data_IF_935908460620
#
_entry.id   IF_935908460620
#
_cell.length_a   1.000
_cell.length_b   1.000
_cell.length_c   1.000
_cell.angle_alpha   90.00
_cell.angle_beta   90.00
_cell.angle_gamma   90.00
#
_symmetry.space_group_name_H-M   'P 1'
#
loop_
_entity.id
_entity.type
_entity.pdbx_description
1 polymer ?
#
# COMPACT_ATOMS: atom_id res chain seq x y z
N UNK A 1 18.79 -2.11 -6.68
CA UNK A 1 17.68 -1.70 -5.55
C UNK A 1 16.90 -1.20 -5.49
N UNK A 2 15.93 0.44 -6.45
CA UNK A 2 14.84 0.87 -6.31
C UNK A 2 13.79 -0.38 -7.38
N UNK A 3 14.41 -0.76 -8.48
CA UNK A 3 13.86 -1.81 -9.64
C UNK A 3 13.06 -2.56 -8.55
N UNK A 4 13.57 -3.65 -7.71
CA UNK A 4 13.30 -4.79 -7.43
C UNK A 4 12.09 -4.54 -6.00
N UNK A 5 11.97 -2.66 -5.51
CA UNK A 5 10.91 -2.80 -4.61
C UNK A 5 9.76 -2.22 -5.45
N UNK A 6 10.28 -1.51 -6.97
CA UNK A 6 8.96 -1.71 -7.21
C UNK A 6 8.49 -2.78 -7.99
N UNK A 7 8.87 -3.32 -7.82
CA UNK A 7 8.64 -5.29 -8.48
C UNK A 7 7.47 -5.86 -7.44
N UNK A 8 8.29 -5.84 -7.03
CA UNK A 8 8.13 -6.09 -5.55
C UNK A 8 6.38 -5.59 -4.75
N UNK A 9 6.65 -4.12 -4.48
CA UNK A 9 5.14 -3.42 -4.59
C UNK A 9 4.15 -3.52 -5.67
N UNK A 10 4.55 -3.93 -7.22
CA UNK A 10 3.67 -4.81 -7.80
C UNK A 10 2.73 -5.82 -7.81
N UNK A 11 3.42 -6.86 -7.38
CA UNK A 11 2.84 -8.44 -6.70
C UNK A 11 2.38 -7.70 -5.35
N UNK A 12 2.76 -6.81 -4.85
CA UNK A 12 1.79 -6.70 -3.47
C UNK A 12 0.47 -6.36 -3.68
N UNK A 13 0.22 -5.82 -4.81
CA UNK A 13 -1.58 -5.05 -5.17
C UNK A 13 -1.78 -6.24 -5.80
N UNK A 14 -1.67 -7.64 -6.03
CA UNK A 14 -2.28 -8.76 -5.50
C UNK A 14 -3.07 -9.49 -4.20
N UNK A 15 -1.82 -9.18 -3.43
CA UNK A 15 -2.45 -10.01 -1.97
C UNK A 15 -2.90 -8.99 -1.15
N UNK A 16 -2.32 -7.28 -1.16
CA UNK A 16 -2.73 -6.51 -0.44
C UNK A 16 -4.06 -5.86 -0.41
N UNK A 17 -4.93 -5.47 -0.18
CA UNK A 17 -6.64 -5.05 -0.82
C UNK A 17 -6.33 -3.50 -0.66
N UNK A 18 -5.63 -2.73 0.13
CA UNK A 18 -5.15 -1.35 0.32
C UNK A 18 -4.33 -0.91 -1.15
N UNK A 19 -3.27 -1.79 -1.44
CA UNK A 19 -2.52 -1.84 -2.40
C UNK A 19 -3.12 -2.05 -3.70
N UNK A 20 -4.18 -2.66 -3.86
CA UNK A 20 -4.73 -3.16 -4.91
C UNK A 20 -6.36 -1.59 -5.53
N UNK A 21 -6.31 -1.19 -3.91
CA UNK A 21 -7.56 0.44 -4.07
C UNK A 21 -6.43 1.27 -4.48
N UNK A 22 -5.69 1.80 -3.92
CA UNK A 22 -4.74 2.53 -4.15
C UNK A 22 -4.10 2.59 -5.95
N UNK A 23 -4.25 1.51 -6.02
CA UNK A 23 -3.22 1.13 -7.36
C UNK A 23 -4.64 1.69 -8.94
N UNK A 24 -6.03 0.74 -8.49
CA UNK A 24 -7.16 0.80 -8.99
C UNK A 24 -7.68 2.14 -9.02
N UNK A 25 -7.57 3.66 -7.79
CA UNK A 25 -7.82 4.64 -7.99
C UNK A 25 -6.37 5.97 -8.63
N UNK A 26 -5.81 4.76 -8.50
CA UNK A 26 -4.42 6.02 -9.29
C UNK A 26 -4.54 5.97 -11.17
N UNK A 27 -4.87 4.71 -10.98
CA UNK A 27 -5.14 4.12 -12.66
C UNK A 27 -6.32 5.14 -13.16
N UNK A 28 -7.46 4.84 -12.59
CA UNK A 28 -8.52 5.54 -12.30
C UNK A 28 -8.38 7.17 -12.97
N UNK A 29 -7.58 7.77 -12.19
CA UNK A 29 -6.96 9.24 -12.26
C UNK A 29 -6.27 9.80 -13.34
N UNK A 30 -5.64 8.42 -14.25
CA UNK A 30 -5.21 8.09 -15.50
C UNK A 30 -3.57 8.63 -15.49
N UNK A 31 -3.13 7.71 -14.25
CA UNK A 31 -1.77 8.18 -13.94
C UNK A 31 -0.78 6.72 -14.94
N UNK A 32 0.25 7.06 -15.25
CA UNK A 32 0.88 6.13 -15.85
C UNK A 32 1.45 4.69 -14.42
N UNK A 33 1.49 3.89 -15.23
CA UNK A 33 1.48 2.18 -14.06
C UNK A 33 2.73 2.90 -13.66
N UNK A 34 4.08 3.01 -14.38
CA UNK A 34 5.34 3.11 -13.42
C UNK A 34 5.52 4.09 -12.56
N UNK A 35 4.87 5.34 -12.70
CA UNK A 35 4.66 6.13 -11.39
C UNK A 35 3.66 5.75 -10.09
N UNK A 36 2.74 5.00 -10.69
CA UNK A 36 1.74 4.19 -9.47
C UNK A 36 2.47 3.34 -9.09
N UNK A 37 3.23 2.45 -9.65
CA UNK A 37 4.22 1.46 -8.58
C UNK A 37 5.39 2.50 -7.97
N UNK A 38 6.04 3.56 -8.66
CA UNK A 38 6.94 4.22 -7.57
C UNK A 38 6.39 5.01 -6.47
N UNK A 39 5.43 5.01 -6.31
CA UNK A 39 4.36 5.88 -5.53
C UNK A 39 4.01 4.71 -4.29
N UNK A 40 3.59 3.75 -4.61
CA UNK A 40 3.32 2.51 -3.98
C UNK A 40 4.62 2.18 -3.30
N UNK A 41 5.61 1.38 -3.84
CA UNK A 41 6.83 0.79 -3.44
C UNK A 41 7.42 2.00 -2.15
N UNK A 42 7.12 3.85 -2.57
CA UNK A 42 7.17 4.46 -1.00
C UNK A 42 6.55 4.43 -0.10
N UNK A 43 5.50 4.13 -0.35
CA UNK A 43 4.64 4.04 0.98
C UNK A 43 4.69 2.94 1.40
N UNK A 44 5.34 1.70 1.20
CA UNK A 44 5.50 0.28 1.35
C UNK A 44 6.85 0.26 2.29
N UNK A 45 7.55 1.29 1.58
CA UNK A 45 8.60 1.69 2.52
C UNK A 45 8.83 2.01 3.98
N UNK A 46 7.43 2.91 3.96
CA UNK A 46 7.01 3.92 5.36
C UNK A 46 6.53 2.78 6.09
N UNK A 47 5.71 1.85 6.01
CA UNK A 47 5.15 0.54 6.33
C UNK A 47 5.81 0.56 7.25
N UNK A 48 6.87 -0.90 5.77
CA UNK A 48 8.18 -1.58 6.20
C UNK A 48 8.78 -1.05 7.73
N UNK A 49 9.46 0.19 7.44
CA UNK A 49 10.56 0.95 8.40
C UNK A 49 9.64 1.20 9.46
N UNK A 50 8.09 1.23 9.55
CA UNK A 50 7.60 1.47 10.95
C UNK A 50 7.53 0.23 11.70
N UNK A 51 6.87 -0.61 11.14
CA UNK A 51 7.17 -2.04 11.13
C UNK A 51 8.56 -2.55 12.39
N UNK A 52 9.40 -2.31 11.43
CA UNK A 52 10.60 -2.51 11.62
C UNK A 52 10.83 -1.43 13.11
N UNK A 53 10.64 -0.43 12.67
CA UNK A 53 11.29 0.52 14.08
C UNK A 53 10.33 0.15 15.21
N UNK A 54 9.46 -0.63 15.42
CA UNK A 54 8.68 -1.05 16.71
C UNK A 54 8.48 -2.80 16.89
N UNK A 55 9.51 -3.12 15.96
CA UNK A 55 9.63 -4.92 16.12
C UNK A 55 8.43 -5.57 15.86
N UNK A 56 6.85 -4.73 15.07
CA UNK A 56 6.08 -4.94 15.64
C UNK A 56 5.39 -6.08 13.50
N UNK A 57 5.43 -7.01 13.51
CA UNK A 57 5.13 -7.99 12.42
C UNK A 57 4.00 -7.02 11.65
N UNK A 58 4.06 -7.01 10.36
CA UNK A 58 3.16 -6.81 9.52
C UNK A 58 1.91 -7.29 9.88
N UNK A 59 0.38 -5.97 10.00
CA UNK A 59 -0.73 -7.07 10.19
C UNK A 59 -2.16 -5.90 9.26
N UNK A 60 -2.50 -6.15 8.15
CA UNK A 60 -2.75 -5.71 7.54
C UNK A 60 -4.51 -4.95 8.16
N UNK A 61 -5.36 -5.76 8.66
CA UNK A 61 -6.63 -5.42 9.24
C UNK A 61 -6.04 -4.26 10.59
N UNK A 62 -5.08 -4.17 11.04
CA UNK A 62 -4.37 -3.00 11.91
C UNK A 62 -4.13 -1.81 11.29
N UNK A 63 -3.67 -2.37 10.04
CA UNK A 63 -3.11 -0.85 9.49
C UNK A 63 -4.36 -0.49 8.54
N UNK A 64 -5.44 -1.17 7.48
CA UNK A 64 -6.52 -0.53 7.40
C UNK A 64 -7.30 0.05 8.61
N UNK A 65 -7.10 -0.67 9.75
CA UNK A 65 -7.89 0.97 11.29
C UNK A 65 -7.58 1.32 11.19
N UNK A 66 -6.11 1.67 11.49
CA UNK A 66 -5.32 3.37 11.36
C UNK A 66 -5.68 3.87 9.87
N UNK A 67 -5.79 3.53 9.10
CA UNK A 67 -5.80 4.15 7.61
C UNK A 67 -7.58 4.89 7.69
N UNK A 68 -8.26 4.13 8.34
CA UNK A 68 -9.74 4.52 9.02
C UNK A 68 -9.97 5.74 9.89
N UNK A 69 -9.15 5.02 10.63
CA UNK A 69 -9.36 6.26 11.37
C UNK A 69 -8.65 7.35 10.92
N UNK A 70 -7.76 7.50 10.24
CA UNK A 70 -7.17 8.81 9.54
C UNK A 70 -8.09 9.56 8.15
N UNK A 71 -8.94 9.35 8.01
CA UNK A 71 -10.18 9.12 6.88
C UNK A 71 -9.56 9.25 5.51
N UNK A 72 -8.23 8.48 5.50
CA UNK A 72 -7.42 7.75 4.49
C UNK A 72 -8.62 7.59 2.91
N UNK A 73 -8.69 8.35 2.09
CA UNK A 73 -9.56 7.53 0.54
C UNK A 73 -8.87 5.92 0.39
N UNK A 74 -7.81 5.37 1.08
CA UNK A 74 -7.57 4.01 0.60
C UNK A 74 -7.81 3.13 1.66
N UNK A 75 -8.60 3.92 3.03
CA UNK A 75 -9.28 2.50 4.02
C UNK A 75 -10.16 2.01 3.24
N UNK A 76 -9.98 0.50 2.81
CA UNK A 76 -11.11 -0.02 2.71
C UNK A 76 -11.54 -1.27 3.87
N UNK A 77 -12.99 -1.28 4.24
CA UNK A 77 -13.28 -2.13 5.28
C UNK A 77 -13.66 -3.21 4.28
N UNK A 78 -13.30 -4.45 4.40
CA UNK A 78 -14.07 -5.91 4.25
C UNK A 78 -15.17 -5.34 4.99
N UNK A 79 -16.19 -6.16 4.22
CA UNK A 79 -17.31 -7.00 4.98
C UNK A 79 -17.68 -8.46 4.00
N UNK A 80 -16.68 -8.92 4.97
CA UNK A 80 -16.43 -10.24 5.33
C UNK A 80 -16.34 -10.94 6.40
#
# INVERSE_FOLDING_TARGET
MRQTMIEWAGQTVQYSRWARVYYRRMAAQGKDHWVILRTLAFKWIRVLWKCWATNTIYDEPKYLRQLHSRKSPNAVYDQE
#
